data_IF_351202411231
#
_entry.id   IF_351202411231
#
_cell.length_a   1.000
_cell.length_b   1.000
_cell.length_c   1.000
_cell.angle_alpha   90.00
_cell.angle_beta   90.00
_cell.angle_gamma   90.00
#
_symmetry.space_group_name_H-M   'P 1'
#
loop_
_entity.id
_entity.type
_entity.pdbx_description
1 polymer ?
#
# COMPACT_ATOMS: atom_id res chain seq x y z
N UNK A 1 -6.78 -0.48 -6.93
CA UNK A 1 -5.90 0.68 -7.30
C UNK A 1 -6.35 1.98 -6.45
N UNK A 2 -4.65 2.74 -6.40
CA UNK A 2 -4.80 4.27 -6.09
C UNK A 2 -5.95 5.20 -6.27
N UNK A 3 -6.12 5.98 -5.91
CA UNK A 3 -6.71 7.35 -6.21
C UNK A 3 -5.19 7.90 -6.75
N UNK A 4 -5.44 8.90 -7.68
CA UNK A 4 -4.77 9.93 -8.21
C UNK A 4 -3.87 10.61 -7.24
N UNK A 5 -5.16 11.28 -6.20
CA UNK A 5 -4.31 12.06 -5.28
C UNK A 5 -3.68 11.06 -3.56
N UNK A 6 -3.56 9.20 -3.75
CA UNK A 6 -3.26 8.95 -2.83
C UNK A 6 -1.71 9.24 -2.15
N UNK A 7 -1.68 9.02 -1.26
CA UNK A 7 -0.75 9.40 -0.32
C UNK A 7 -0.03 7.98 -0.06
N UNK A 8 1.33 7.53 0.50
CA UNK A 8 1.88 6.56 1.24
C UNK A 8 3.05 7.16 1.81
N UNK A 9 3.09 6.84 3.28
CA UNK A 9 4.05 7.32 4.39
C UNK A 9 4.30 5.98 5.13
N UNK A 10 5.54 5.97 5.46
CA UNK A 10 6.12 4.83 6.44
C UNK A 10 7.68 5.19 7.01
N UNK A 11 8.18 4.57 8.16
CA UNK A 11 9.76 4.42 7.83
C UNK A 11 10.56 3.43 7.25
N UNK A 12 11.75 4.08 6.41
CA UNK A 12 12.87 3.24 6.33
C UNK A 12 14.35 3.62 6.41
N UNK A 13 14.65 2.60 7.52
CA UNK A 13 15.80 2.69 8.56
C UNK A 13 15.95 4.05 8.93
N UNK A 14 14.40 4.06 10.09
CA UNK A 14 14.18 5.14 11.52
C UNK A 14 14.06 6.29 10.52
N UNK A 15 13.91 6.72 9.02
CA UNK A 15 13.98 8.01 8.18
C UNK A 15 11.97 7.72 7.88
N UNK A 16 11.40 9.27 7.61
CA UNK A 16 10.11 9.38 7.47
C UNK A 16 10.43 9.32 5.90
N UNK A 17 9.79 8.38 5.18
CA UNK A 17 9.64 8.58 3.26
C UNK A 17 8.33 8.56 3.55
N UNK A 18 7.95 9.07 2.45
CA UNK A 18 6.65 9.36 1.85
C UNK A 18 6.59 10.13 0.60
N UNK A 19 4.96 10.41 0.75
CA UNK A 19 4.89 11.62 -0.58
C UNK A 19 3.42 10.96 -1.43
N UNK A 20 3.10 11.66 -2.50
CA UNK A 20 2.49 10.83 -4.14
C UNK A 20 2.52 9.71 -3.81
N UNK A 21 1.43 9.00 -4.38
CA UNK A 21 1.74 7.58 -4.59
C UNK A 21 2.57 7.29 -5.41
N UNK A 22 3.16 8.24 -6.79
CA UNK A 22 3.69 8.11 -7.58
C UNK A 22 4.88 7.19 -7.21
N UNK A 23 5.78 8.19 -6.05
CA UNK A 23 6.59 7.47 -5.23
C UNK A 23 6.75 5.91 -5.52
N UNK A 24 5.80 5.62 -5.38
CA UNK A 24 5.54 3.81 -4.92
C UNK A 24 5.60 3.33 -6.32
N UNK A 25 5.11 3.84 -7.33
CA UNK A 25 5.61 3.39 -8.43
C UNK A 25 6.75 3.34 -9.21
N UNK A 26 7.40 4.28 -8.96
CA UNK A 26 8.76 4.92 -8.98
C UNK A 26 9.50 3.27 -8.54
N UNK A 27 9.06 2.93 -7.54
CA UNK A 27 9.82 1.92 -6.70
C UNK A 27 10.01 1.05 -7.05
N UNK A 28 8.60 0.44 -7.65
CA UNK A 28 8.63 -0.63 -8.51
C UNK A 28 9.41 -1.07 -9.31
N UNK A 29 9.25 0.31 -10.63
CA UNK A 29 9.92 0.47 -11.69
C UNK A 29 11.61 0.21 -11.46
N UNK A 30 11.92 0.90 -10.76
CA UNK A 30 13.45 0.69 -9.89
C UNK A 30 14.23 -0.54 -9.30
N UNK A 31 12.92 -1.10 -8.49
CA UNK A 31 13.76 -2.31 -8.44
C UNK A 31 13.09 -3.76 -8.67
N UNK A 32 12.26 -3.81 -10.01
CA UNK A 32 11.87 -4.71 -10.60
C UNK A 32 10.51 -5.41 -9.96
N UNK A 33 10.56 -6.70 -10.20
CA UNK A 33 9.24 -7.40 -10.30
C UNK A 33 9.99 -8.23 -8.39
N UNK A 34 8.72 -8.67 -7.73
CA UNK A 34 8.55 -9.14 -6.41
C UNK A 34 8.61 -10.77 -6.85
N UNK A 35 9.64 -11.61 -7.34
CA UNK A 35 8.67 -12.91 -7.94
C UNK A 35 8.25 -13.68 -6.56
N UNK A 36 8.98 -13.71 -5.38
CA UNK A 36 8.79 -14.45 -4.52
C UNK A 36 7.95 -14.14 -3.05
N UNK A 37 6.91 -12.82 -3.49
CA UNK A 37 6.28 -11.95 -2.97
C UNK A 37 5.14 -12.76 -2.08
N UNK A 38 4.87 -13.11 -0.98
CA UNK A 38 3.71 -14.25 -0.49
C UNK A 38 2.88 -12.37 0.68
N UNK A 39 1.30 -12.46 0.21
CA UNK A 39 0.92 -11.85 1.05
C UNK A 39 -0.82 -11.76 1.73
N UNK A 40 -0.84 -11.42 2.84
CA UNK A 40 -1.65 -11.96 3.62
C UNK A 40 -2.87 -10.88 3.48
N UNK A 41 -4.24 -10.88 3.22
CA UNK A 41 -5.02 -9.85 3.71
C UNK A 41 -5.94 -9.94 4.66
N UNK A 42 -6.06 -8.85 5.57
CA UNK A 42 -7.20 -8.74 6.76
C UNK A 42 -8.08 -7.75 6.46
N UNK A 43 -9.48 -7.79 6.07
CA UNK A 43 -9.97 -6.91 6.06
C UNK A 43 -10.21 -6.41 7.65
N UNK A 44 -9.90 -4.95 8.39
CA UNK A 44 -10.09 -5.18 9.99
C UNK A 44 -11.27 -3.85 10.10
N UNK A 45 -12.12 -3.13 9.13
CA UNK A 45 -12.81 -2.43 9.09
C UNK A 45 -13.52 -1.98 7.60
N UNK A 46 -15.04 -2.44 7.33
CA UNK A 46 -15.68 -2.05 6.26
C UNK A 46 -17.15 -1.19 6.59
N UNK A 47 -17.19 -0.08 6.24
CA UNK A 47 -18.75 -0.08 5.43
C UNK A 47 -19.27 -0.36 3.97
N UNK A 48 -20.29 0.42 3.58
CA UNK A 48 -20.91 0.32 2.16
C UNK A 48 -20.29 1.40 1.10
N UNK A 49 -19.17 2.43 1.88
CA UNK A 49 -17.91 2.86 1.41
C UNK A 49 -16.68 3.25 1.34
N UNK A 50 -16.37 3.02 2.79
CA UNK A 50 -15.02 2.95 3.65
C UNK A 50 -14.32 1.72 3.80
N UNK A 51 -13.13 1.38 3.76
CA UNK A 51 -12.63 0.13 3.96
C UNK A 51 -11.12 0.42 4.64
N UNK A 52 -10.93 -0.42 5.85
CA UNK A 52 -9.34 -0.22 6.22
C UNK A 52 -9.04 -1.98 5.98
N UNK A 53 -7.88 -1.83 5.49
CA UNK A 53 -6.96 -2.75 5.06
C UNK A 53 -5.92 -3.40 5.87
N UNK A 54 -5.34 -4.43 6.24
CA UNK A 54 -3.92 -4.74 6.88
C UNK A 54 -3.58 -5.81 5.65
N UNK A 55 -2.09 -5.91 5.28
CA UNK A 55 -1.64 -6.28 4.30
C UNK A 55 -0.41 -6.52 4.71
N UNK A 56 -0.05 -7.98 5.06
CA UNK A 56 1.25 -8.57 5.62
C UNK A 56 1.78 -9.12 4.53
N UNK A 57 3.10 -8.39 3.91
CA UNK A 57 3.97 -8.65 3.13
C UNK A 57 5.20 -9.07 3.45
N UNK A 58 5.41 -10.04 2.89
CA UNK A 58 6.82 -10.96 2.83
C UNK A 58 7.57 -11.15 1.48
N UNK A 59 8.82 -10.68 1.20
CA UNK A 59 9.48 -10.60 0.13
C UNK A 59 9.40 -10.12 -0.52
N UNK A 60 9.16 -8.97 -0.40
CA UNK A 60 9.03 -7.41 -1.59
C UNK A 60 9.96 -7.39 -2.79
N UNK A 61 10.02 -6.46 -3.68
CA UNK A 61 11.03 -6.19 -4.70
C UNK A 61 12.38 -6.05 -4.00
N UNK A 62 12.72 -5.46 -2.64
CA UNK A 62 14.44 -5.60 -1.93
C UNK A 62 14.18 -7.28 -0.98
N UNK A 63 13.25 -7.91 -1.29
CA UNK A 63 13.37 -9.36 -0.04
C UNK A 63 13.27 -8.52 1.50
N UNK A 64 12.59 -7.47 1.65
CA UNK A 64 11.75 -7.19 2.61
C UNK A 64 10.22 -7.27 3.02
N UNK A 65 10.39 -7.94 4.25
CA UNK A 65 9.35 -8.26 4.68
C UNK A 65 8.08 -6.51 5.99
N UNK A 66 7.05 -6.75 5.39
CA UNK A 66 6.46 -5.20 6.23
C UNK A 66 5.10 -5.56 6.54
N UNK A 67 4.01 -4.59 7.14
CA UNK A 67 2.75 -4.51 6.91
C UNK A 67 2.42 -2.97 6.21
N UNK A 68 1.83 -2.98 5.12
CA UNK A 68 0.81 -2.12 4.85
C UNK A 68 -0.65 -2.03 5.59
N UNK A 69 -1.01 -0.75 6.12
CA UNK A 69 -2.37 -0.31 6.42
C UNK A 69 -2.83 0.29 5.60
N UNK A 70 -3.89 0.02 4.19
CA UNK A 70 -4.32 0.74 3.46
C UNK A 70 -5.51 1.15 3.84
N UNK A 71 -6.10 2.50 3.24
CA UNK A 71 -7.49 3.02 3.63
C UNK A 71 -7.64 3.26 2.33
N UNK A 72 -9.14 2.71 2.45
CA UNK A 72 -10.05 3.03 0.76
C UNK A 72 -11.02 3.53 0.70
N UNK A 73 -11.67 3.92 -0.26
CA UNK A 73 -13.10 4.53 -0.59
C UNK A 73 -13.82 4.33 -1.57
N UNK A 74 -14.94 3.73 -1.68
CA UNK A 74 -15.63 3.20 -2.82
C UNK A 74 -16.26 4.44 -3.41
N UNK A 75 -15.61 4.82 -5.10
CA UNK A 75 -16.01 6.04 -5.97
C UNK A 75 -16.43 5.32 -7.50
N UNK A 76 -17.52 5.92 -7.67
CA UNK A 76 -18.73 4.93 -8.91
C UNK A 76 -18.62 3.71 -8.68
N UNK A 77 -18.41 2.99 -7.62
CA UNK A 77 -18.60 1.27 -7.77
C UNK A 77 -17.35 0.78 -7.75
N UNK A 78 -16.20 1.61 -7.55
CA UNK A 78 -15.05 0.68 -7.21
C UNK A 78 -14.21 1.08 -6.02
N UNK A 79 -13.42 0.46 -5.59
CA UNK A 79 -12.69 0.73 -4.19
C UNK A 79 -11.11 1.27 -4.74
N UNK A 80 -10.85 2.11 -4.31
CA UNK A 80 -9.40 2.98 -4.52
C UNK A 80 -9.00 3.46 -2.61
N UNK A 81 -7.62 3.21 -3.26
CA UNK A 81 -6.99 3.58 -2.09
C UNK A 81 -6.25 4.81 -1.95
N UNK A 82 -6.44 5.40 -0.89
CA UNK A 82 -6.54 6.96 -0.52
C UNK A 82 -5.50 6.94 0.12
N UNK A 83 -5.19 6.41 1.01
CA UNK A 83 -3.52 6.42 1.78
C UNK A 83 -3.30 4.80 1.85
N UNK A 84 -1.93 4.54 2.20
CA UNK A 84 -1.08 3.70 2.86
C UNK A 84 0.10 3.99 3.91
N UNK A 85 -0.12 2.91 5.05
CA UNK A 85 0.99 3.67 6.08
C UNK A 85 1.57 2.44 6.29
N UNK A 86 3.30 2.18 6.20
CA UNK A 86 3.78 1.04 6.16
C UNK A 86 5.20 0.93 7.64
#
# INVERSE_FOLDING_TARGET
>A
AFHEEAVMYGFTNGQLLGGPIGNLYSFVESNGKAPDITTHLDVLAITPTTAVVRVDMEKDAIGADYNDYLTLIKINGDWKVIAKVY
#
